data_IF_510977885446
#
_entry.id   IF_510977885446
#
_cell.length_a   1.000
_cell.length_b   1.000
_cell.length_c   1.000
_cell.angle_alpha   90.00
_cell.angle_beta   90.00
_cell.angle_gamma   90.00
#
_symmetry.space_group_name_H-M   'P 1'
#
loop_
_entity.id
_entity.type
_entity.pdbx_description
1 polymer ?
#
# COMPACT_ATOMS: atom_id res chain seq x y z
N UNK A 1 -32.32 9.14 41.04
CA UNK A 1 -32.75 9.90 40.78
C UNK A 1 -32.60 10.76 40.08
N UNK A 2 -31.75 11.73 39.90
CA UNK A 2 -31.03 12.34 38.56
C UNK A 2 -30.85 12.24 37.18
N UNK A 3 -30.76 10.85 37.29
CA UNK A 3 -30.14 10.09 35.26
C UNK A 3 -31.91 9.90 35.11
N UNK A 4 -32.80 9.81 35.73
CA UNK A 4 -34.13 9.52 35.11
C UNK A 4 -34.97 10.65 34.52
N UNK A 5 -34.15 11.42 34.65
CA UNK A 5 -35.13 13.04 34.50
C UNK A 5 -34.47 13.60 33.21
N UNK A 6 -33.19 13.27 32.60
CA UNK A 6 -32.68 13.37 31.32
C UNK A 6 -32.86 12.85 30.42
N UNK A 7 -33.70 11.90 29.85
CA UNK A 7 -33.74 10.96 28.93
C UNK A 7 -35.22 11.63 28.03
N UNK A 8 -35.07 11.61 27.00
CA UNK A 8 -36.12 12.51 26.05
C UNK A 8 -36.15 11.74 24.90
N UNK A 9 -36.69 11.12 24.52
CA UNK A 9 -37.14 10.13 23.03
C UNK A 9 -37.23 10.92 22.26
N UNK A 10 -36.29 11.00 21.15
CA UNK A 10 -36.45 11.77 19.95
C UNK A 10 -36.57 10.61 18.99
N UNK A 11 -37.17 10.46 17.83
CA UNK A 11 -37.06 9.42 16.88
C UNK A 11 -36.66 8.15 16.69
N UNK A 12 -37.82 8.07 18.61
CA UNK A 12 -37.45 6.49 18.84
C UNK A 12 -36.07 6.01 19.36
N UNK A 13 -35.28 6.87 19.82
CA UNK A 13 -33.85 6.96 20.64
C UNK A 13 -34.47 7.83 21.78
N UNK A 14 -33.31 7.10 22.88
CA UNK A 14 -33.21 7.36 23.99
C UNK A 14 -32.03 8.60 24.22
N UNK A 15 -32.08 9.76 24.33
CA UNK A 15 -31.16 11.00 24.67
C UNK A 15 -30.77 11.27 25.76
N UNK A 16 -29.78 11.34 26.13
CA UNK A 16 -29.53 11.94 27.77
C UNK A 16 -29.15 13.22 27.53
N UNK A 17 -29.29 13.93 28.87
CA UNK A 17 -29.37 15.79 28.96
C UNK A 17 -27.73 16.06 28.31
N UNK A 18 -26.98 14.86 27.75
CA UNK A 18 -25.68 15.70 27.20
C UNK A 18 -25.48 15.94 25.84
N UNK A 19 -26.51 14.42 25.21
CA UNK A 19 -26.90 14.79 23.84
C UNK A 19 -28.10 15.43 23.21
N UNK A 20 -28.30 16.37 23.97
CA UNK A 20 -29.49 17.40 23.49
C UNK A 20 -28.90 18.87 23.39
N UNK A 21 -27.64 18.56 23.94
CA UNK A 21 -26.77 19.71 23.90
C UNK A 21 -25.03 19.88 23.37
N UNK A 22 -24.63 18.68 22.74
CA UNK A 22 -23.69 18.16 21.98
C UNK A 22 -24.87 16.92 21.01
N UNK A 23 -23.59 16.67 19.62
CA UNK A 23 -24.16 16.24 18.84
C UNK A 23 -24.18 14.34 19.32
N UNK A 24 -24.75 13.79 19.09
CA UNK A 24 -24.39 12.28 19.85
C UNK A 24 -23.08 11.79 19.03
N UNK A 25 -23.08 11.18 20.01
CA UNK A 25 -21.23 10.50 20.03
C UNK A 25 -21.25 8.95 20.19
N UNK A 26 -22.10 8.18 19.72
CA UNK A 26 -22.67 6.58 20.12
C UNK A 26 -21.62 5.92 19.09
N UNK A 27 -21.52 6.67 17.60
CA UNK A 27 -21.33 5.77 16.75
C UNK A 27 -20.08 6.55 15.96
N UNK A 28 -18.53 5.70 15.38
CA UNK A 28 -17.95 6.32 14.48
C UNK A 28 -18.09 5.79 13.34
N UNK A 29 -18.39 6.82 12.73
CA UNK A 29 -19.28 7.68 11.41
C UNK A 29 -18.32 6.97 10.01
N UNK A 30 -16.74 6.93 10.56
CA UNK A 30 -15.75 6.96 9.48
C UNK A 30 -15.57 5.18 9.54
N UNK A 31 -16.05 5.23 7.93
CA UNK A 31 -15.64 3.39 8.00
C UNK A 31 -14.43 2.90 7.26
N UNK A 32 -14.40 1.70 7.13
CA UNK A 32 -13.49 0.82 7.26
C UNK A 32 -12.35 1.56 5.95
N UNK A 33 -13.25 2.39 5.26
CA UNK A 33 -12.16 2.79 3.69
C UNK A 33 -11.27 3.51 4.03
N UNK A 34 -11.69 4.40 5.67
CA UNK A 34 -10.76 5.48 5.75
C UNK A 34 -9.18 4.90 6.44
N UNK A 35 -9.57 3.60 7.39
CA UNK A 35 -8.56 2.85 7.66
C UNK A 35 -7.79 2.33 6.77
N UNK A 36 -8.48 1.20 5.29
CA UNK A 36 -8.12 1.46 3.61
C UNK A 36 -6.99 2.56 2.97
N UNK A 37 -7.40 3.66 3.14
CA UNK A 37 -6.92 4.78 2.27
C UNK A 37 -5.10 4.74 2.94
N UNK A 38 -4.52 5.18 4.40
CA UNK A 38 -3.33 4.83 4.51
C UNK A 38 -2.78 4.14 4.38
N UNK A 39 -3.59 2.94 4.83
CA UNK A 39 -2.87 1.14 4.05
C UNK A 39 -2.23 0.95 2.78
N UNK A 40 -3.54 1.26 2.04
CA UNK A 40 -3.13 1.35 0.46
C UNK A 40 -2.11 2.44 -0.02
N UNK A 41 -1.76 3.72 0.39
CA UNK A 41 -0.98 4.26 -0.16
C UNK A 41 0.43 4.25 0.27
N UNK A 42 0.34 3.66 1.62
CA UNK A 42 1.72 3.07 2.15
C UNK A 42 2.03 1.95 1.59
N UNK A 43 1.39 0.93 1.33
CA UNK A 43 2.02 -0.27 0.19
C UNK A 43 2.08 0.34 -0.72
N UNK A 44 1.63 1.65 -1.80
CA UNK A 44 2.31 2.24 -2.55
C UNK A 44 3.76 2.39 -2.98
N UNK A 45 4.12 3.51 -1.19
CA UNK A 45 4.92 4.14 -1.12
C UNK A 45 6.23 3.23 -1.04
N UNK A 46 5.58 2.17 0.01
CA UNK A 46 6.62 0.68 0.25
C UNK A 46 7.34 0.11 -0.95
N UNK A 47 6.44 -0.43 -1.78
CA UNK A 47 6.78 -1.10 -2.99
C UNK A 47 7.58 -0.44 -4.07
N UNK A 48 7.74 0.91 -3.77
CA UNK A 48 8.14 1.85 -4.55
C UNK A 48 9.54 1.93 -4.25
N UNK A 49 9.58 1.80 -2.63
CA UNK A 49 10.83 2.12 -2.03
C UNK A 49 11.72 1.10 -2.07
N UNK A 50 10.93 -0.31 -2.37
CA UNK A 50 11.96 -1.43 -2.27
C UNK A 50 12.60 -1.47 -4.18
N UNK A 51 11.62 -1.03 -4.75
CA UNK A 51 12.42 -0.95 -6.39
C UNK A 51 13.65 0.06 -6.36
N UNK A 52 13.51 1.29 -5.59
CA UNK A 52 14.45 2.31 -5.60
C UNK A 52 15.84 1.49 -4.95
N UNK A 53 15.85 0.52 -3.95
CA UNK A 53 16.89 0.09 -3.26
C UNK A 53 18.24 -0.56 -4.37
N UNK A 54 17.19 -1.35 -5.51
CA UNK A 54 18.02 -1.20 -6.60
C UNK A 54 18.67 0.01 -7.83
N UNK A 55 17.57 1.09 -7.99
CA UNK A 55 17.43 2.04 -9.19
C UNK A 55 18.81 3.39 -8.65
N UNK A 56 18.57 3.28 -7.22
CA UNK A 56 19.23 4.38 -7.20
C UNK A 56 20.83 3.70 -6.22
N UNK A 57 20.65 2.73 -5.17
CA UNK A 57 21.30 2.38 -4.40
C UNK A 57 22.31 0.90 -4.83
N UNK A 58 21.93 0.85 -5.97
CA UNK A 58 22.79 -0.31 -7.07
C UNK A 58 22.96 -1.71 -6.28
N UNK A 59 21.90 -2.16 -5.59
CA UNK A 59 21.62 -3.65 -4.66
C UNK A 59 21.19 -4.25 -5.28
N UNK A 60 22.60 -4.95 -6.61
CA UNK A 60 22.36 -6.06 -7.34
C UNK A 60 21.77 -7.29 -7.01
N UNK A 61 21.50 -7.60 -5.68
CA UNK A 61 20.92 -8.71 -5.42
C UNK A 61 19.33 -8.44 -5.05
N UNK A 62 18.40 -7.67 -5.49
CA UNK A 62 17.68 -7.38 -5.23
C UNK A 62 16.88 -6.73 -6.77
N UNK A 63 17.30 -7.47 -7.81
CA UNK A 63 17.80 -6.67 -9.53
C UNK A 63 16.07 -7.23 -9.36
N UNK A 64 15.65 -8.34 -9.42
CA UNK A 64 14.26 -9.62 -10.23
C UNK A 64 13.18 -8.82 -8.84
N UNK A 65 13.06 -8.75 -7.75
CA UNK A 65 12.18 -8.54 -7.47
C UNK A 65 11.99 -6.53 -7.10
N UNK A 66 13.05 -5.69 -7.42
CA UNK A 66 13.14 -4.32 -7.41
C UNK A 66 11.43 -4.12 -8.65
N UNK A 67 12.20 -5.01 -9.75
CA UNK A 67 11.72 -4.94 -11.05
C UNK A 67 10.07 -5.15 -11.18
N UNK A 68 10.13 -5.98 -10.13
CA UNK A 68 8.47 -6.46 -10.40
C UNK A 68 7.82 -5.40 -9.10
N UNK A 69 8.43 -4.50 -7.70
CA UNK A 69 7.79 -4.08 -7.16
C UNK A 69 7.77 -2.67 -7.92
N UNK A 70 8.20 -2.34 -8.90
CA UNK A 70 8.04 -1.11 -9.95
C UNK A 70 7.18 -0.83 -10.39
N UNK A 71 6.59 -2.14 -11.06
CA UNK A 71 5.46 -2.71 -11.68
C UNK A 71 4.24 -2.69 -10.98
N UNK A 72 4.41 -3.41 -9.58
CA UNK A 72 3.47 -3.68 -8.57
C UNK A 72 3.20 -2.53 -8.00
N UNK A 73 4.00 -1.54 -7.62
CA UNK A 73 3.89 -0.02 -7.34
C UNK A 73 2.65 0.86 -8.44
N UNK A 74 2.90 0.23 -9.58
CA UNK A 74 2.14 1.30 -10.51
C UNK A 74 0.64 0.84 -10.38
N UNK A 75 1.09 -0.61 -10.87
CA UNK A 75 -0.59 -1.34 -10.13
C UNK A 75 -1.44 -0.49 -9.05
N UNK A 76 -0.88 -0.59 -7.79
CA UNK A 76 -1.13 0.00 -6.65
C UNK A 76 -1.68 1.28 -6.68
N UNK A 77 -1.51 2.12 -7.91
CA UNK A 77 -1.92 3.43 -7.53
C UNK A 77 -2.73 4.08 -7.81
N UNK A 78 -3.49 3.40 -9.19
CA UNK A 78 -4.76 3.93 -9.15
C UNK A 78 -5.93 3.31 -7.78
N UNK A 79 -5.77 2.68 -7.53
CA UNK A 79 -6.43 1.36 -6.67
C UNK A 79 -6.21 2.07 -4.64
N UNK A 80 -4.90 3.47 -4.84
CA UNK A 80 -4.53 3.33 -3.34
C UNK A 80 -5.25 4.90 -3.13
N UNK A 81 -6.42 5.32 -3.60
CA UNK A 81 -7.33 6.78 -3.77
C UNK A 81 -8.58 6.06 -3.73
N UNK A 82 -8.72 4.71 -4.29
CA UNK A 82 -10.52 4.36 -4.15
C UNK A 82 -10.81 3.97 -2.83
N UNK A 83 -10.26 4.09 -2.10
CA UNK A 83 -11.11 3.66 -0.57
C UNK A 83 -11.78 5.30 -0.18
N UNK A 84 -10.68 6.46 -0.46
CA UNK A 84 -11.62 7.48 -0.13
C UNK A 84 -12.70 8.21 -0.88
N UNK A 85 -12.56 7.79 -2.45
CA UNK A 85 -13.59 7.73 -3.36
C UNK A 85 -14.98 7.12 -2.52
N UNK A 86 -14.71 5.68 -2.30
CA UNK A 86 -15.45 4.78 -2.01
C UNK A 86 -16.33 5.10 -0.99
N UNK A 87 -15.87 5.95 0.28
CA UNK A 87 -16.32 6.96 1.51
C UNK A 87 -16.60 8.10 1.28
N UNK A 88 -17.18 8.66 -0.06
CA UNK A 88 -17.32 10.17 -0.46
C UNK A 88 -18.99 9.63 -0.54
N UNK A 89 -19.75 10.52 0.12
CA UNK A 89 -21.45 10.28 -0.43
C UNK A 89 -21.57 11.19 -2.09
N UNK A 90 -20.27 11.76 -2.65
CA UNK A 90 -20.65 12.18 -3.98
C UNK A 90 -19.15 12.07 -4.71
N UNK A 91 -18.49 11.16 -4.93
CA UNK A 91 -17.37 10.90 -5.44
C UNK A 91 -16.80 11.08 -6.37
N UNK A 92 -17.77 11.19 -7.12
CA UNK A 92 -17.21 12.20 -8.35
C UNK A 92 -17.19 13.90 -8.22
N UNK A 93 -17.25 14.28 -6.98
CA UNK A 93 -16.62 15.77 -6.86
C UNK A 93 -15.16 15.72 -5.81
N UNK A 94 -14.52 14.29 -5.51
CA UNK A 94 -13.67 14.05 -5.45
C UNK A 94 -12.22 14.54 -6.06
N UNK A 95 -12.84 14.57 -7.31
CA UNK A 95 -11.77 15.17 -8.58
C UNK A 95 -11.63 16.96 -8.40
N UNK A 96 -12.44 17.62 -7.69
CA UNK A 96 -12.67 18.73 -7.27
C UNK A 96 -11.15 19.02 -6.35
N UNK A 97 -10.82 18.23 -6.01
CA UNK A 97 -9.61 18.20 -4.72
C UNK A 97 -8.37 18.93 -5.68
N UNK A 98 -8.54 18.31 -6.84
CA UNK A 98 -7.09 18.59 -8.18
C UNK A 98 -7.63 19.64 -8.63
N UNK A 99 -8.82 20.25 -9.48
CA UNK A 99 -9.17 21.57 -9.74
C UNK A 99 -9.13 22.65 -9.57
N UNK A 100 -9.86 22.57 -8.28
CA UNK A 100 -9.72 23.68 -7.49
C UNK A 100 -9.27 23.89 -6.03
N UNK A 101 -7.97 23.42 -6.83
CA UNK A 101 -7.29 23.24 -4.90
C UNK A 101 -7.23 24.29 -3.70
N UNK A 102 -7.26 24.07 -2.87
CA UNK A 102 -7.22 25.72 -1.74
C UNK A 102 -6.36 25.05 -0.50
N UNK A 103 -4.90 25.85 -0.96
CA UNK A 103 -3.95 26.28 -0.36
C UNK A 103 -3.96 26.33 1.33
N UNK A 104 -4.92 26.29 2.15
CA UNK A 104 -4.98 26.22 3.37
C UNK A 104 -5.34 24.55 3.67
N UNK A 105 -5.87 23.96 3.04
CA UNK A 105 -6.78 22.92 3.32
C UNK A 105 -5.27 21.49 2.92
N UNK A 106 -5.14 20.95 4.50
CA UNK A 106 -4.06 19.58 4.19
C UNK A 106 -4.68 18.58 3.38
N UNK A 107 -5.87 18.24 3.22
CA UNK A 107 -6.16 17.28 1.92
C UNK A 107 -6.15 17.77 0.84
N UNK A 108 -6.45 18.92 0.19
CA UNK A 108 -6.31 19.49 -0.96
C UNK A 108 -4.58 19.53 -1.18
N UNK A 109 -3.52 19.47 -0.30
CA UNK A 109 -2.12 19.64 -0.99
C UNK A 109 -1.93 18.36 -0.79
N UNK A 110 -2.91 17.20 -0.06
CA UNK A 110 -2.35 16.03 -0.24
C UNK A 110 -2.20 15.51 -1.54
N UNK A 111 -3.65 16.10 -2.79
CA UNK A 111 -3.75 15.62 -4.06
C UNK A 111 -3.27 15.73 -4.76
N UNK A 112 -2.40 17.21 -4.92
CA UNK A 112 -1.04 17.96 -5.47
C UNK A 112 0.45 16.30 -5.39
N UNK A 113 0.52 16.36 -4.20
CA UNK A 113 1.22 15.40 -3.71
C UNK A 113 1.38 14.16 -4.13
N UNK A 114 0.72 13.67 -4.25
CA UNK A 114 -0.02 12.26 -4.59
C UNK A 114 -0.21 12.30 -6.48
N UNK A 115 -0.59 13.58 -7.14
CA UNK A 115 -0.51 12.98 -8.74
C UNK A 115 1.36 13.50 -8.84
N UNK A 116 2.11 14.41 -8.43
CA UNK A 116 3.34 14.64 -8.44
C UNK A 116 3.47 13.10 -8.67
N UNK A 117 3.38 12.31 -7.39
CA UNK A 117 3.94 10.89 -7.07
C UNK A 117 3.74 10.13 -8.48
N UNK A 118 2.11 10.47 -8.23
CA UNK A 118 2.10 9.33 -9.70
C UNK A 118 2.77 9.26 -10.87
N UNK A 119 2.96 10.93 -11.63
CA UNK A 119 3.36 11.29 -12.92
C UNK A 119 5.45 10.73 -12.55
N UNK A 120 5.98 10.37 -11.45
CA UNK A 120 7.39 10.30 -11.06
C UNK A 120 7.39 8.85 -11.71
N UNK A 121 6.19 8.07 -10.83
CA UNK A 121 6.27 6.44 -10.66
C UNK A 121 5.87 6.03 -12.47
N UNK A 122 5.13 6.97 -13.19
CA UNK A 122 4.69 6.92 -14.20
C UNK A 122 5.85 6.71 -15.49
N UNK A 123 6.58 7.70 -15.35
CA UNK A 123 7.69 8.19 -15.88
C UNK A 123 8.83 7.18 -15.94
N UNK A 124 9.14 6.43 -14.54
CA UNK A 124 10.19 5.62 -14.49
C UNK A 124 9.89 4.36 -14.87
N UNK A 125 8.79 3.71 -14.85
CA UNK A 125 8.56 2.48 -15.67
C UNK A 125 8.39 2.92 -16.97
N UNK A 126 8.29 4.13 -17.19
CA UNK A 126 8.31 4.15 -19.11
C UNK A 126 9.88 4.62 -19.28
N UNK A 127 10.55 5.08 -18.44
CA UNK A 127 12.27 4.74 -19.05
C UNK A 127 12.67 3.27 -18.84
N UNK A 128 12.11 2.58 -17.61
CA UNK A 128 13.15 1.49 -17.25
C UNK A 128 12.39 0.43 -18.46
N UNK A 129 11.43 0.48 -19.03
CA UNK A 129 10.99 -0.66 -19.95
C UNK A 129 11.05 -0.04 -21.36
N UNK A 130 11.82 1.15 -21.80
CA UNK A 130 11.55 2.04 -23.57
C UNK A 130 12.86 0.95 -24.20
N UNK A 131 13.35 0.70 -23.72
CA UNK A 131 14.19 0.03 -25.13
C UNK A 131 13.49 -1.67 -24.81
N UNK A 132 12.22 -1.95 -24.21
CA UNK A 132 11.30 -3.31 -24.22
C UNK A 132 10.18 -2.76 -25.27
N UNK A 133 9.67 -1.71 -24.59
CA UNK A 133 9.07 -0.97 -25.63
C UNK A 133 9.36 -1.29 -27.02
N UNK A 134 10.48 -0.49 -27.68
CA UNK A 134 10.70 -0.37 -29.12
C UNK A 134 11.37 -1.31 -29.51
N UNK A 135 12.19 -2.61 -28.74
CA UNK A 135 12.16 -3.49 -29.81
C UNK A 135 10.45 -4.57 -29.77
N UNK A 136 9.83 -4.15 -28.81
CA UNK A 136 8.45 -5.18 -29.15
C UNK A 136 7.68 -4.63 -30.18
N UNK A 137 7.94 -3.09 -30.46
CA UNK A 137 7.48 -2.59 -31.79
C UNK A 137 8.11 -3.52 -33.09
N UNK A 138 9.11 -3.25 -32.97
CA UNK A 138 9.89 -4.04 -33.95
C UNK A 138 9.72 -5.31 -34.51
N UNK A 139 9.90 -5.84 -33.16
CA UNK A 139 9.43 -7.56 -33.57
C UNK A 139 7.98 -7.99 -33.98
N UNK A 140 6.83 -7.27 -33.62
CA UNK A 140 5.84 -7.32 -33.66
C UNK A 140 5.31 -6.69 -35.19
N UNK A 141 5.94 -5.30 -35.90
CA UNK A 141 5.75 -4.82 -37.04
C UNK A 141 5.91 -5.64 -37.75
N UNK A 142 7.39 -6.63 -38.07
CA UNK A 142 7.99 -7.43 -38.41
C UNK A 142 7.30 -8.63 -38.64
N UNK A 143 6.98 -9.10 -37.51
CA UNK A 143 5.44 -10.75 -37.73
C UNK A 143 4.45 -10.89 -38.74
N UNK A 144 5.06 -11.54 -39.60
CA UNK A 144 3.59 -11.39 -40.63
C UNK A 144 2.78 -12.03 -39.86
N UNK A 145 2.47 -13.05 -39.10
CA UNK A 145 1.25 -13.71 -38.73
C UNK A 145 1.30 -13.89 -37.41
N UNK A 146 0.33 -12.80 -36.66
CA UNK A 146 0.26 -12.45 -35.29
C UNK A 146 -0.72 -12.89 -34.77
N UNK A 147 -0.56 -13.47 -33.75
CA UNK A 147 -1.85 -13.93 -33.19
C UNK A 147 -2.95 -12.57 -32.40
N UNK A 148 -3.80 -13.03 -31.62
CA UNK A 148 -5.11 -11.82 -31.61
C UNK A 148 -4.81 -10.74 -30.62
N UNK A 149 -3.86 -11.39 -29.69
CA UNK A 149 -3.19 -10.63 -28.26
C UNK A 149 -2.20 -9.57 -28.57
N UNK A 150 -1.03 -10.11 -29.97
CA UNK A 150 -0.06 -9.25 -30.25
C UNK A 150 -0.63 -8.38 -31.32
N UNK A 151 -1.61 -8.63 -32.12
CA UNK A 151 -2.34 -7.67 -32.88
C UNK A 151 -3.02 -6.46 -31.81
N UNK A 152 -3.41 -7.04 -30.57
CA UNK A 152 -3.70 -5.82 -29.59
C UNK A 152 -2.38 -4.95 -29.28
N UNK A 153 -1.37 -5.56 -28.51
CA UNK A 153 -0.47 -4.94 -28.33
C UNK A 153 0.41 -4.24 -29.41
N UNK A 154 0.52 -3.99 -30.54
CA UNK A 154 1.28 -3.87 -31.34
C UNK A 154 1.02 -1.86 -31.60
N UNK A 155 -0.59 -1.96 -31.38
CA UNK A 155 -1.33 -0.25 -31.03
C UNK A 155 -0.66 -0.06 -29.71
N UNK A 156 -0.79 -0.60 -29.04
CA UNK A 156 -0.08 0.15 -27.58
C UNK A 156 0.97 0.38 -27.47
N UNK A 157 2.09 -0.69 -27.41
CA UNK A 157 3.39 -0.11 -28.05
C UNK A 157 3.68 1.18 -28.59
N UNK A 158 3.22 0.96 -29.98
CA UNK A 158 3.01 2.29 -30.92
C UNK A 158 2.87 3.72 -30.10
N UNK A 159 1.94 3.48 -29.54
CA UNK A 159 1.29 4.61 -28.47
C UNK A 159 2.33 4.95 -27.33
N UNK A 160 2.37 4.15 -26.10
CA UNK A 160 3.29 4.19 -25.26
C UNK A 160 4.98 4.50 -25.74
N UNK A 161 5.30 4.01 -26.99
CA UNK A 161 6.30 4.23 -27.23
C UNK A 161 6.70 6.09 -27.43
N UNK A 162 5.84 6.88 -27.44
CA UNK A 162 5.60 7.97 -27.70
C UNK A 162 6.93 8.77 -28.56
N UNK A 163 7.19 8.17 -29.88
CA UNK A 163 8.27 8.20 -31.02
C UNK A 163 9.11 8.26 -30.70
N UNK A 164 9.76 7.67 -29.43
CA UNK A 164 11.14 7.90 -29.17
C UNK A 164 11.56 6.11 -29.11
N UNK A 165 12.17 6.08 -30.64
CA UNK A 165 12.65 4.71 -31.00
C UNK A 165 13.71 4.38 -31.53
N UNK A 166 14.92 5.44 -30.70
CA UNK A 166 16.30 5.15 -30.75
C UNK A 166 16.85 4.32 -29.22
N UNK A 167 17.24 3.62 -29.68
CA UNK A 167 18.11 2.32 -29.17
C UNK A 167 19.67 2.54 -28.65
N UNK A 168 20.24 3.39 -29.22
CA UNK A 168 20.97 3.50 -29.30
C UNK A 168 22.23 3.85 -27.73
N UNK A 169 23.44 2.86 -27.71
CA UNK A 169 24.23 2.95 -26.28
C UNK A 169 23.44 3.84 -25.53
N UNK A 170 24.12 5.60 -26.19
CA UNK A 170 23.75 7.03 -26.18
C UNK A 170 22.42 7.29 -25.10
N UNK A 171 21.29 6.72 -26.03
CA UNK A 171 20.61 6.93 -25.63
C UNK A 171 19.61 5.94 -24.85
N UNK A 172 19.95 4.95 -24.32
CA UNK A 172 20.07 3.90 -23.13
C UNK A 172 20.69 4.40 -22.07
N UNK A 173 21.97 5.01 -22.22
CA UNK A 173 22.56 5.62 -20.55
C UNK A 173 21.85 6.60 -20.32
N UNK A 174 21.24 7.43 -21.54
CA UNK A 174 20.59 8.45 -20.60
C UNK A 174 19.55 8.20 -20.15
N UNK A 175 18.17 7.05 -20.64
CA UNK A 175 17.30 6.75 -19.72
C UNK A 175 18.08 5.85 -18.39
N UNK A 176 19.08 5.22 -17.92
CA UNK A 176 19.69 4.97 -16.56
C UNK A 176 20.18 5.86 -15.87
N UNK A 177 20.41 7.28 -16.43
CA UNK A 177 20.53 8.60 -15.59
C UNK A 177 19.14 9.19 -15.48
N UNK A 178 18.36 8.87 -16.19
CA UNK A 178 17.03 9.40 -16.13
C UNK A 178 15.90 8.75 -14.94
N UNK A 179 16.27 7.22 -15.05
CA UNK A 179 15.70 6.51 -13.79
C UNK A 179 16.55 6.52 -12.55
N UNK A 180 17.80 6.73 -12.51
CA UNK A 180 18.15 7.21 -11.32
C UNK A 180 17.96 8.29 -10.61
N UNK A 181 17.70 9.23 -11.46
CA UNK A 181 17.37 11.09 -11.31
C UNK A 181 15.48 10.77 -10.92
N UNK A 182 14.83 9.88 -11.25
CA UNK A 182 13.39 9.72 -10.89
C UNK A 182 13.10 9.24 -9.60
N UNK A 183 13.47 7.59 -10.10
CA UNK A 183 14.44 7.20 -8.33
C UNK A 183 14.33 7.94 -7.05
N UNK A 184 15.59 8.83 -7.51
CA UNK A 184 16.17 9.67 -6.49
C UNK A 184 15.43 10.38 -5.85
N UNK A 185 14.69 10.96 -6.96
CA UNK A 185 13.61 12.05 -6.53
C UNK A 185 12.25 11.81 -5.68
N UNK A 186 11.78 10.25 -6.75
CA UNK A 186 10.49 9.65 -5.94
C UNK A 186 11.14 9.35 -4.32
N UNK A 187 12.22 8.77 -3.82
CA UNK A 187 12.18 8.16 -2.37
C UNK A 187 11.35 9.40 -1.91
N UNK A 188 12.19 10.40 -1.63
CA UNK A 188 11.42 11.97 -0.60
C UNK A 188 10.24 12.32 -1.20
N UNK A 189 9.50 11.75 -2.46
CA UNK A 189 8.30 12.34 -3.04
C UNK A 189 7.56 11.11 -1.92
N UNK A 190 7.50 9.88 -2.45
CA UNK A 190 7.01 9.04 -1.71
C UNK A 190 6.83 8.86 -0.12
N UNK A 191 8.28 9.12 0.37
CA UNK A 191 8.22 9.36 2.28
C UNK A 191 7.34 10.96 2.15
N UNK A 192 7.35 12.06 1.93
CA UNK A 192 6.18 12.91 2.01
C UNK A 192 4.92 12.82 1.62
N UNK A 193 4.43 11.62 0.65
CA UNK A 193 3.02 11.78 0.46
C UNK A 193 2.91 10.97 1.62
N UNK A 194 3.30 9.80 2.52
CA UNK A 194 2.88 9.04 3.14
C UNK A 194 2.99 9.50 4.94
N UNK A 195 4.10 10.69 4.84
CA UNK A 195 4.21 11.09 6.24
C UNK A 195 2.95 12.18 6.09
N UNK A 196 2.89 13.23 5.08
CA UNK A 196 2.03 13.28 4.94
C UNK A 196 0.71 13.31 5.60
N UNK A 197 0.15 11.96 4.97
CA UNK A 197 -1.16 10.94 5.31
C UNK A 197 -0.74 10.74 7.00
N UNK A 198 0.34 10.75 7.80
CA UNK A 198 0.43 10.66 9.38
C UNK A 198 0.29 12.08 9.77
N UNK A 199 0.96 13.02 8.90
CA UNK A 199 0.55 14.55 9.50
C UNK A 199 -0.66 15.29 9.40
N UNK A 200 -1.84 14.56 8.75
CA UNK A 200 -3.06 14.64 8.84
C UNK A 200 -3.72 14.35 10.24
N UNK A 201 -3.41 12.92 10.73
CA UNK A 201 -3.76 12.47 11.67
C UNK A 201 -3.07 13.41 12.69
N UNK A 202 -1.95 13.36 12.92
CA UNK A 202 -0.68 13.91 13.77
C UNK A 202 -0.83 15.40 14.37
N UNK A 203 -1.34 16.23 13.81
CA UNK A 203 -1.97 17.55 13.55
C UNK A 203 -3.06 17.52 14.25
N UNK A 204 -4.14 16.78 13.94
CA UNK A 204 -5.54 16.82 15.09
C UNK A 204 -5.43 16.67 16.41
N UNK A 205 -4.97 18.00 17.59
CA UNK A 205 -5.10 18.54 18.42
C UNK A 205 -6.43 18.06 19.39
N UNK A 206 -7.50 17.61 19.06
CA UNK A 206 -8.67 17.31 19.83
C UNK A 206 -8.55 15.49 20.09
N UNK A 207 -7.67 15.19 19.12
CA UNK A 207 -7.53 13.74 19.48
C UNK A 207 -6.15 12.78 20.06
N UNK A 208 -6.70 12.31 21.50
CA UNK A 208 -5.54 11.98 22.34
C UNK A 208 -4.30 11.15 21.64
N UNK A 209 -4.57 9.55 20.78
CA UNK A 209 -4.43 8.57 19.82
C UNK A 209 -3.29 9.51 18.93
N UNK A 210 -3.83 10.20 18.37
CA UNK A 210 -3.48 11.16 17.04
C UNK A 210 -2.39 11.70 17.24
N UNK A 211 -2.33 12.91 18.26
CA UNK A 211 -1.64 13.67 18.25
C UNK A 211 -0.48 13.60 18.58
N UNK A 212 0.48 13.36 18.20
CA UNK A 212 2.15 13.20 18.02
C UNK A 212 2.66 13.86 16.89
N UNK A 213 4.08 14.22 17.12
CA UNK A 213 4.85 14.59 16.33
C UNK A 213 5.63 13.69 15.50
N UNK A 214 5.83 12.24 16.26
CA UNK A 214 6.29 11.18 15.34
C UNK A 214 5.27 10.53 14.73
N UNK A 215 3.81 11.16 14.44
CA UNK A 215 3.17 10.41 13.76
C UNK A 215 3.30 10.11 12.39
N UNK A 216 3.60 10.91 11.82
CA UNK A 216 4.64 11.01 10.29
C UNK A 216 5.66 10.50 9.48
N UNK A 217 6.14 10.40 10.92
CA UNK A 217 7.88 9.33 10.85
C UNK A 217 7.38 7.83 10.98
N UNK A 218 6.61 7.13 11.46
CA UNK A 218 5.83 5.85 12.07
C UNK A 218 5.23 5.83 10.95
N UNK A 219 4.41 6.46 10.55
CA UNK A 219 3.35 6.44 8.83
C UNK A 219 4.62 5.58 7.64
N UNK A 220 5.31 6.82 7.53
CA UNK A 220 6.57 6.60 6.50
C UNK A 220 7.56 5.16 7.19
N UNK A 221 7.76 4.45 8.06
CA UNK A 221 8.92 3.56 8.41
C UNK A 221 7.62 2.51 8.56
N UNK A 222 6.50 2.27 8.65
CA UNK A 222 5.25 1.55 8.65
C UNK A 222 4.67 0.93 7.21
N UNK A 223 5.00 2.33 6.31
CA UNK A 223 4.95 2.15 4.82
C UNK A 223 5.76 1.36 4.23
N UNK A 224 7.18 1.18 4.51
CA UNK A 224 8.11 0.58 3.88
C UNK A 224 7.86 -0.70 4.40
N UNK A 225 7.95 -0.91 5.53
CA UNK A 225 7.34 -2.63 6.02
C UNK A 225 6.32 -3.41 5.23
N UNK A 226 5.16 -2.36 5.19
CA UNK A 226 4.30 -3.43 4.77
C UNK A 226 4.33 -3.40 3.34
N UNK A 227 4.71 -2.44 2.55
CA UNK A 227 5.47 -2.08 1.01
C UNK A 227 6.02 -3.14 0.72
N UNK A 228 7.16 -4.07 1.73
CA UNK A 228 8.21 -4.29 1.32
C UNK A 228 7.70 -5.96 1.57
N UNK A 229 6.61 -6.50 2.54
CA UNK A 229 5.87 -7.65 3.20
C UNK A 229 5.28 -8.07 1.71
N UNK A 230 4.22 -6.95 1.47
CA UNK A 230 3.68 -7.39 0.22
C UNK A 230 4.18 -7.66 -0.83
N UNK A 231 5.30 -7.01 -1.12
CA UNK A 231 5.90 -7.06 -2.54
C UNK A 231 6.72 -9.25 -2.31
N UNK A 232 7.09 -9.27 -1.20
CA UNK A 232 7.24 -10.84 -0.54
C UNK A 232 6.24 -11.96 -0.96
N UNK A 233 4.94 -11.40 0.05
CA UNK A 233 4.02 -11.90 -0.69
C UNK A 233 3.25 -12.13 -1.89
N UNK A 234 3.08 -11.19 -2.54
CA UNK A 234 2.64 -11.21 -4.20
C UNK A 234 3.58 -12.07 -5.43
N UNK A 235 4.77 -11.65 -4.61
CA UNK A 235 6.19 -12.05 -5.48
C UNK A 235 5.91 -13.48 -5.36
N UNK A 236 5.90 -14.07 -4.54
CA UNK A 236 5.97 -15.33 -3.70
C UNK A 236 4.93 -16.20 -4.68
N UNK A 237 3.60 -15.72 -4.76
CA UNK A 237 1.73 -16.31 -5.38
C UNK A 237 2.36 -16.02 -6.86
N UNK A 238 2.73 -15.13 -7.42
CA UNK A 238 3.25 -15.43 -8.70
C UNK A 238 4.03 -15.88 -9.14
N UNK A 239 5.30 -16.36 -8.56
CA UNK A 239 6.61 -17.54 -8.69
C UNK A 239 5.54 -18.98 -8.74
N UNK A 240 4.94 -19.06 -7.39
CA UNK A 240 4.47 -20.40 -7.32
C UNK A 240 3.05 -20.68 -8.53
N UNK A 241 2.27 -19.76 -9.18
CA UNK A 241 1.31 -19.74 -10.53
C UNK A 241 2.36 -19.58 -11.64
N UNK A 242 3.99 -19.57 -11.72
CA UNK A 242 4.69 -19.65 -12.76
C UNK A 242 4.70 -20.98 -12.50
N UNK A 243 5.63 -21.52 -11.90
CA UNK A 243 5.56 -22.92 -11.63
C UNK A 243 4.33 -23.91 -11.96
N UNK A 244 3.28 -23.48 -11.45
CA UNK A 244 1.98 -24.26 -11.72
C UNK A 244 1.91 -24.20 -13.21
N UNK A 245 2.05 -23.02 -13.71
CA UNK A 245 1.08 -22.80 -15.16
C UNK A 245 2.79 -23.54 -16.54
N UNK A 246 4.20 -23.97 -15.66
CA UNK A 246 5.16 -24.24 -16.63
C UNK A 246 5.22 -25.93 -16.26
N UNK A 247 4.76 -26.67 -15.56
CA UNK A 247 4.64 -27.72 -14.57
C UNK A 247 3.52 -28.24 -15.85
N UNK A 248 2.73 -27.84 -16.36
CA UNK A 248 1.54 -27.69 -17.22
C UNK A 248 1.15 -27.71 -18.45
N UNK A 249 2.40 -26.88 -18.80
CA UNK A 249 2.65 -26.51 -20.11
C UNK A 249 1.49 -25.02 -20.33
N UNK A 250 0.86 -24.76 -19.37
CA UNK A 250 0.02 -23.37 -19.86
C UNK A 250 0.60 -21.96 -19.44
N UNK A 251 1.74 -22.05 -20.51
CA UNK A 251 2.03 -21.02 -20.30
C UNK A 251 1.02 -19.41 -21.11
N UNK A 252 0.40 -19.37 -21.75
CA UNK A 252 -0.25 -18.91 -22.21
C UNK A 252 -1.19 -18.43 -20.87
N UNK A 253 -1.33 -18.83 -19.71
CA UNK A 253 -1.40 -17.97 -18.64
C UNK A 253 -0.76 -17.04 -17.93
N UNK A 254 0.14 -16.65 -18.54
CA UNK A 254 1.03 -15.94 -17.88
C UNK A 254 1.64 -14.98 -18.97
N UNK A 255 0.86 -13.54 -18.17
CA UNK A 255 1.03 -12.21 -19.16
C UNK A 255 2.48 -11.85 -19.81
N UNK A 256 3.10 -11.86 -19.68
CA UNK A 256 4.47 -11.88 -19.78
C UNK A 256 5.28 -12.83 -20.27
N UNK A 257 5.11 -14.09 -20.32
CA UNK A 257 5.88 -15.21 -21.40
C UNK A 257 4.92 -14.65 -22.86
N UNK A 258 3.44 -14.10 -23.06
CA UNK A 258 3.05 -14.24 -23.69
C UNK A 258 3.95 -12.77 -24.58
N UNK A 259 4.19 -11.63 -23.62
CA UNK A 259 4.79 -10.87 -24.11
C UNK A 259 6.32 -11.38 -25.16
N UNK A 260 6.81 -12.40 -24.37
CA UNK A 260 8.49 -12.21 -24.94
C UNK A 260 8.67 -13.39 -25.29
N UNK A 261 7.08 -13.86 -26.21
CA UNK A 261 7.35 -14.99 -26.91
C UNK A 261 7.25 -16.45 -26.84
N UNK A 262 7.26 -16.25 -25.39
CA UNK A 262 6.66 -18.10 -24.92
C UNK A 262 7.48 -18.65 -24.42
N UNK A 263 8.76 -18.32 -24.13
CA UNK A 263 10.06 -19.10 -23.79
C UNK A 263 10.13 -19.49 -22.09
N UNK A 264 9.58 -20.81 -22.02
CA UNK A 264 9.45 -21.26 -20.27
C UNK A 264 10.92 -20.98 -19.58
N UNK A 265 11.42 -20.25 -18.55
CA UNK A 265 11.98 -20.81 -17.55
C UNK A 265 12.07 -22.05 -17.20
N UNK A 266 12.77 -22.95 -17.08
CA UNK A 266 12.90 -24.17 -16.00
C UNK A 266 11.89 -23.80 -14.49
N UNK A 267 11.23 -25.19 -14.19
CA UNK A 267 10.86 -24.74 -12.75
C UNK A 267 12.13 -24.49 -11.76
N UNK A 268 13.19 -25.43 -12.02
CA UNK A 268 14.32 -25.43 -10.61
C UNK A 268 14.88 -24.02 -10.46
N UNK A 269 15.16 -23.15 -11.95
CA UNK A 269 15.34 -21.92 -12.01
C UNK A 269 14.84 -21.12 -11.76
N UNK A 270 13.23 -21.35 -11.83
CA UNK A 270 12.34 -20.19 -10.99
C UNK A 270 11.97 -20.36 -9.61
N UNK A 271 12.80 -21.51 -9.14
CA UNK A 271 12.64 -22.07 -7.55
C UNK A 271 13.53 -21.13 -7.00
N UNK A 272 14.82 -21.56 -7.66
CA UNK A 272 15.92 -20.59 -7.10
C UNK A 272 15.82 -19.29 -7.03
N UNK A 273 15.35 -19.03 -7.94
CA UNK A 273 15.32 -17.42 -7.87
C UNK A 273 14.45 -17.28 -7.03
N UNK A 274 13.06 -17.46 -6.87
CA UNK A 274 12.29 -17.36 -5.79
C UNK A 274 12.27 -16.77 -4.25
N UNK A 275 13.28 -18.28 -4.01
CA UNK A 275 13.86 -18.41 -2.79
C UNK A 275 14.83 -17.49 -2.77
N UNK A 276 15.66 -17.18 -3.63
CA UNK A 276 16.62 -15.98 -3.25
C UNK A 276 16.27 -14.25 -2.95
N UNK A 277 15.26 -14.35 -4.14
CA UNK A 277 14.92 -12.84 -3.86
C UNK A 277 13.76 -12.81 -2.36
N UNK A 278 13.30 -13.67 -2.22
CA UNK A 278 12.03 -14.00 -0.82
C UNK A 278 13.41 -13.43 0.39
N UNK A 279 14.21 -14.81 0.31
CA UNK A 279 15.01 -14.48 1.77
C UNK A 279 16.27 -13.40 1.76
N UNK A 280 16.54 -12.46 0.50
CA UNK A 280 17.19 -11.01 0.41
C UNK A 280 16.47 -10.34 0.88
N UNK A 281 15.07 -10.05 0.57
CA UNK A 281 14.49 -9.00 0.93
C UNK A 281 13.83 -9.01 2.06
N UNK A 282 13.39 -10.13 2.94
CA UNK A 282 13.31 -10.47 4.26
C UNK A 282 14.60 -9.62 4.95
N UNK A 283 15.60 -9.81 4.57
CA UNK A 283 16.50 -9.16 5.65
C UNK A 283 15.91 -7.86 5.35
N UNK A 284 16.13 -6.92 4.63
CA UNK A 284 15.64 -5.76 4.84
C UNK A 284 13.78 -5.32 5.53
N UNK A 285 13.69 -6.09 5.04
CA UNK A 285 11.86 -5.85 6.20
C UNK A 285 12.39 -5.97 7.24
N UNK A 286 13.39 -7.06 7.91
CA UNK A 286 14.04 -6.96 8.96
C UNK A 286 14.33 -6.18 9.58
N UNK A 287 15.24 -5.13 9.02
CA UNK A 287 15.92 -4.01 9.15
C UNK A 287 14.70 -2.31 9.49
N UNK A 288 13.90 -2.34 8.54
CA UNK A 288 12.83 -1.61 8.44
C UNK A 288 12.12 -1.93 9.42
N UNK A 289 11.35 -3.35 9.61
CA UNK A 289 10.71 -3.52 10.79
C UNK A 289 11.44 -3.08 12.29
N UNK A 290 12.89 -3.12 12.62
CA UNK A 290 13.67 -2.68 13.60
C UNK A 290 13.31 -1.10 13.60
N UNK A 291 13.46 -0.52 12.76
CA UNK A 291 13.12 0.85 12.79
C UNK A 291 11.76 1.55 13.10
N UNK A 292 10.58 0.78 12.84
CA UNK A 292 9.40 0.99 13.14
C UNK A 292 9.01 0.66 13.80
N UNK A 293 9.19 -0.67 14.62
CA UNK A 293 8.89 -0.93 16.14
C UNK A 293 9.74 -0.14 17.21
N UNK A 294 11.03 0.55 17.18
CA UNK A 294 11.84 1.22 18.10
C UNK A 294 11.03 2.30 17.90
N UNK A 295 10.43 3.20 17.02
CA UNK A 295 9.67 4.53 16.78
C UNK A 295 8.24 4.15 17.57
N UNK A 296 7.63 3.65 17.32
CA UNK A 296 6.53 3.15 18.05
C UNK A 296 6.60 2.96 19.53
N UNK A 297 7.40 2.03 19.58
CA UNK A 297 7.61 1.66 21.26
C UNK A 297 8.02 3.11 22.37
N UNK A 298 9.04 3.80 21.14
CA UNK A 298 9.27 5.08 22.22
C UNK A 298 8.30 6.58 22.00
N UNK A 299 7.33 6.22 21.13
CA UNK A 299 6.55 6.84 21.20
C UNK A 299 5.46 6.73 22.21
N UNK A 300 5.14 5.54 22.55
CA UNK A 300 4.24 5.12 23.73
C UNK A 300 4.97 5.61 24.69
N UNK A 301 6.59 4.87 25.14
CA UNK A 301 7.28 5.34 26.14
C UNK A 301 7.03 6.93 26.56
N UNK A 302 7.39 7.39 25.39
CA UNK A 302 7.31 9.12 25.27
C UNK A 302 5.49 10.08 26.44
N UNK A 303 4.55 9.32 25.81
CA UNK A 303 3.64 9.66 25.68
C UNK A 303 2.90 9.53 27.76
N UNK A 304 3.42 7.89 27.70
CA UNK A 304 2.98 7.44 29.44
C UNK A 304 4.00 8.35 30.09
N UNK A 305 5.24 8.35 30.05
CA UNK A 305 6.32 8.97 30.84
C UNK A 305 6.27 10.52 30.89
N UNK A 306 5.68 10.88 30.10
CA UNK A 306 5.62 12.79 29.88
C UNK A 306 4.20 13.02 30.92
N UNK A 307 3.18 11.96 30.51
CA UNK A 307 1.96 12.17 31.13
C UNK A 307 1.35 13.28 30.68
N UNK A 308 1.16 13.00 29.04
CA UNK A 308 0.59 14.64 28.57
C UNK A 308 -0.53 14.68 28.95
N UNK A 309 -1.52 15.96 29.23
CA UNK A 309 -2.56 16.31 29.09
C UNK A 309 -3.59 15.29 28.88
N UNK A 310 -3.60 14.63 28.11
CA UNK A 310 -4.03 13.41 27.07
C UNK A 310 -4.46 12.19 27.71
N UNK A 311 -3.34 11.50 28.42
CA UNK A 311 -2.69 10.80 29.45
C UNK A 311 -4.16 9.74 29.49
N UNK A 312 -4.52 9.95 30.51
CA UNK A 312 -5.88 9.29 31.02
C UNK A 312 -7.17 9.24 30.01
N UNK A 313 -7.47 10.04 29.08
CA UNK A 313 -8.07 9.32 28.36
C UNK A 313 -7.67 8.25 27.07
N UNK A 314 -6.15 8.75 26.60
CA UNK A 314 -5.17 7.65 25.92
C UNK A 314 -5.32 6.53 26.74
N UNK A 315 -5.03 6.62 27.92
CA UNK A 315 -4.64 5.14 29.15
C UNK A 315 -6.09 4.76 29.13
N UNK A 316 -7.34 4.93 28.72
CA UNK A 316 -8.64 4.50 29.24
C UNK A 316 -8.54 3.71 27.49
N UNK A 317 -8.25 4.36 26.19
CA UNK A 317 -8.23 3.74 25.22
C UNK A 317 -7.42 2.33 25.13
N UNK A 318 -6.40 2.39 25.13
CA UNK A 318 -5.22 1.48 25.22
C UNK A 318 -5.53 0.70 26.11
N UNK A 319 -5.53 0.60 27.51
CA UNK A 319 -5.64 -0.42 28.20
C UNK A 319 -7.33 -1.30 28.75
N UNK A 320 -8.10 -0.50 28.38
CA UNK A 320 -9.55 -0.94 28.96
C UNK A 320 -10.67 -0.99 27.58
N UNK A 321 -10.41 -0.68 26.39
CA UNK A 321 -11.08 -0.55 25.59
C UNK A 321 -10.44 -1.81 24.32
N UNK A 322 -9.06 -1.06 23.84
CA UNK A 322 -8.48 -1.76 22.86
C UNK A 322 -7.50 -2.18 23.17
N UNK A 323 -7.07 -3.00 24.06
CA UNK A 323 -6.22 -3.42 24.66
C UNK A 323 -5.88 -5.19 23.39
N UNK A 324 -6.78 -5.76 23.29
CA UNK A 324 -6.45 -6.92 22.75
C UNK A 324 -6.47 -6.49 21.17
N UNK A 325 -6.81 -5.43 20.73
CA UNK A 325 -6.15 -4.77 18.86
C UNK A 325 -5.11 -4.44 18.72
N UNK A 326 -4.25 -3.54 20.58
CA UNK A 326 -3.04 -3.04 20.29
C UNK A 326 -2.01 -4.31 20.77
N UNK A 327 -1.51 -4.75 22.04
CA UNK A 327 -0.88 -5.33 22.33
C UNK A 327 -0.65 -7.02 22.25
N UNK A 328 -2.16 -7.39 21.42
CA UNK A 328 -2.07 -8.93 21.27
C UNK A 328 -2.35 -8.98 19.65
N UNK A 329 -3.12 -7.90 19.08
CA UNK A 329 -3.24 -8.59 17.16
C UNK A 329 -1.91 -7.43 16.70
N UNK A 330 -1.79 -5.92 16.75
CA UNK A 330 -0.95 -4.81 16.12
C UNK A 330 0.73 -5.52 16.56
N UNK A 331 0.55 -5.71 18.11
CA UNK A 331 2.29 -5.58 18.66
C UNK A 331 2.77 -7.36 18.42
N UNK A 332 1.82 -8.25 19.29
CA UNK A 332 2.34 -9.49 19.11
C UNK A 332 1.98 -10.82 18.13
N UNK A 333 0.88 -10.61 17.60
CA UNK A 333 0.62 -10.82 16.83
C UNK A 333 1.64 -10.50 14.92
N UNK A 334 1.51 -8.93 14.87
CA UNK A 334 1.75 -8.14 13.52
C UNK A 334 2.83 -7.80 13.74
N UNK A 335 3.52 -7.78 14.86
CA UNK A 335 4.85 -7.24 14.99
C UNK A 335 5.93 -8.28 15.50
N UNK A 336 5.74 -8.74 16.61
CA UNK A 336 6.87 -9.35 17.91
C UNK A 336 7.19 -10.74 17.38
N UNK A 337 5.93 -11.32 17.00
CA UNK A 337 5.83 -12.68 16.21
C UNK A 337 6.26 -13.10 14.97
N UNK A 338 6.19 -12.29 13.84
CA UNK A 338 7.10 -11.79 12.30
C UNK A 338 8.78 -11.53 12.87
N UNK A 339 8.81 -10.46 13.71
CA UNK A 339 9.62 -9.95 13.67
C UNK A 339 10.80 -11.38 14.31
N UNK A 340 10.77 -12.15 15.34
CA UNK A 340 11.27 -13.41 15.68
C UNK A 340 11.17 -14.13 14.38
N UNK A 341 9.84 -14.75 13.77
CA UNK A 341 10.07 -15.46 12.84
C UNK A 341 11.22 -15.38 11.85
N UNK A 342 11.68 -13.87 11.40
CA UNK A 342 12.38 -13.51 10.17
C UNK A 342 14.10 -13.43 11.49
N UNK A 343 14.02 -12.77 12.53
CA UNK A 343 15.64 -13.00 12.85
C UNK A 343 15.80 -14.51 13.44
N UNK A 344 15.32 -15.34 13.63
CA UNK A 344 15.79 -16.93 14.33
C UNK A 344 16.31 -17.65 12.53
N UNK A 345 18.17 -17.60 13.19
CA UNK A 345 18.54 -18.87 11.73
C UNK A 345 17.82 -19.60 10.83
N UNK A 346 17.98 -19.68 9.52
CA UNK A 346 17.78 -21.05 8.65
C UNK A 346 16.60 -20.38 8.14
N UNK A 347 16.06 -19.18 7.84
CA UNK A 347 14.75 -18.79 7.26
C UNK A 347 14.80 -19.30 6.31
N UNK A 348 13.23 -19.93 6.23
CA UNK A 348 12.64 -20.44 4.77
C UNK A 348 11.95 -19.83 4.25
N UNK A 349 11.54 -20.03 3.37
CA UNK A 349 10.70 -19.01 2.12
C UNK A 349 9.39 -19.20 3.12
N UNK A 350 9.19 -20.32 3.01
CA UNK A 350 8.08 -20.32 3.24
C UNK A 350 7.60 -19.38 4.81
N UNK A 351 8.42 -19.67 5.80
CA UNK A 351 8.35 -18.87 6.79
C UNK A 351 8.23 -17.39 7.02
N UNK A 352 9.10 -17.05 5.89
CA UNK A 352 9.33 -15.61 5.37
C UNK A 352 8.20 -14.92 5.02
N UNK A 353 7.46 -16.02 4.12
CA UNK A 353 6.28 -15.25 3.37
C UNK A 353 5.37 -15.49 5.20
N UNK A 354 5.11 -16.17 5.37
CA UNK A 354 4.07 -15.96 6.52
C UNK A 354 4.40 -15.05 7.76
N UNK A 355 5.66 -14.70 7.98
CA UNK A 355 5.76 -13.46 8.67
C UNK A 355 5.68 -12.45 8.20
N UNK A 356 5.77 -11.93 6.47
CA UNK A 356 5.56 -11.32 5.89
C UNK A 356 3.57 -11.08 6.20
N UNK A 357 2.92 -12.22 5.76
CA UNK A 357 1.34 -11.79 5.54
C UNK A 357 1.06 -11.41 7.17
N UNK A 358 2.07 -11.75 8.23
CA UNK A 358 1.44 -11.14 9.64
C UNK A 358 1.76 -9.82 9.65
N UNK A 359 3.30 -9.32 9.37
CA UNK A 359 3.52 -7.69 9.15
C UNK A 359 2.62 -7.26 8.33
N UNK A 360 1.73 -7.52 7.23
CA UNK A 360 0.62 -6.38 6.72
C UNK A 360 -0.27 -6.59 7.67
N UNK A 361 -0.54 -8.31 7.77
CA UNK A 361 -2.21 -7.66 9.19
C UNK A 361 -1.56 -6.88 10.13
N UNK A 362 -0.59 -6.69 10.95
CA UNK A 362 -0.17 -6.37 11.57
C UNK A 362 -0.07 -4.36 11.68
N UNK A 363 0.23 -4.20 10.12
CA UNK A 363 0.29 -2.63 10.04
C UNK A 363 -1.28 -2.08 9.31
N UNK A 364 -1.87 -2.88 9.23
CA UNK A 364 -3.76 -3.32 9.07
C UNK A 364 -4.04 -2.89 10.21
N UNK A 365 -3.61 -3.59 11.35
CA UNK A 365 -4.12 -2.87 12.79
C UNK A 365 -3.66 -1.71 13.10
N UNK A 366 -2.64 -1.72 13.19
CA UNK A 366 -2.04 -0.44 13.34
C UNK A 366 -3.27 1.05 12.56
N UNK A 367 -2.85 0.64 11.51
CA UNK A 367 -3.80 1.58 10.99
C UNK A 367 -5.32 1.95 11.25
N UNK A 368 -6.06 0.74 11.20
CA UNK A 368 -7.36 0.10 12.30
C UNK A 368 -7.38 1.10 13.52
N UNK A 369 -6.37 0.65 14.88
CA UNK A 369 -6.13 1.23 15.72
C UNK A 369 -5.87 2.96 15.68
N UNK A 370 -5.37 3.65 14.81
CA UNK A 370 -4.97 4.67 14.52
C UNK A 370 -6.36 5.16 13.76
N UNK A 371 -7.09 5.11 13.25
CA UNK A 371 -8.44 5.57 12.37
C UNK A 371 -9.70 5.28 13.43
N UNK A 372 -10.18 4.31 13.45
CA UNK A 372 -10.82 3.50 14.36
C UNK A 372 -10.95 3.56 16.02
N UNK A 373 -10.05 3.21 16.62
CA UNK A 373 -9.66 3.14 18.11
C UNK A 373 -9.14 4.78 18.16
N UNK A 374 -8.44 5.47 16.94
CA UNK A 374 -8.69 6.73 17.75
C UNK A 374 -9.47 7.54 17.82
N UNK A 375 -10.93 7.40 17.38
CA UNK A 375 -12.01 7.82 17.65
C UNK A 375 -12.89 7.00 18.37
N UNK A 376 -12.44 6.34 18.98
CA UNK A 376 -13.33 5.29 20.40
C UNK A 376 -13.59 6.08 20.81
N UNK A 377 -12.93 6.75 21.87
CA UNK A 377 -13.46 7.56 22.72
C UNK A 377 -14.10 9.05 22.60
N UNK A 378 -15.04 9.57 23.05
CA UNK A 378 -15.65 10.84 22.65
C UNK A 378 -15.75 12.08 22.94
N UNK A 379 -15.05 12.70 21.97
CA UNK A 379 -14.56 14.22 22.42
C UNK A 379 -15.72 14.87 23.57
N UNK A 380 -16.45 14.71 23.42
CA UNK A 380 -17.32 15.02 24.18
C UNK A 380 -17.51 14.64 26.05
N UNK A 381 -16.00 13.63 26.13
CA UNK A 381 -16.38 12.81 27.40
C UNK A 381 -17.57 11.79 27.48
N UNK A 382 -18.34 11.73 26.87
CA UNK A 382 -19.44 10.87 27.16
C UNK A 382 -19.32 9.12 27.04
N UNK A 383 -18.43 8.77 26.86
CA UNK A 383 -17.65 7.48 27.03
C UNK A 383 -17.45 7.27 25.48
N UNK A 384 -17.13 5.55 25.55
CA UNK A 384 -16.60 5.13 24.04
C UNK A 384 -17.67 4.50 22.90
N UNK A 385 -17.18 4.92 22.11
CA UNK A 385 -18.43 5.14 20.61
C UNK A 385 -18.00 3.82 20.19
N UNK A 386 -19.15 3.24 19.64
CA UNK A 386 -19.21 1.54 18.75
C UNK A 386 -18.81 1.83 17.78
N UNK A 387 -18.33 0.70 17.03
CA UNK A 387 -18.12 0.74 15.26
C UNK A 387 -18.53 -0.54 14.97
N UNK A 388 -19.38 -0.17 13.88
CA UNK A 388 -20.29 -1.16 13.15
C UNK A 388 -19.86 -1.37 11.89
N UNK A 389 -19.29 -2.48 11.61
CA UNK A 389 -18.23 -3.08 9.99
C UNK A 389 -19.61 -4.00 9.36
N UNK A 390 -20.06 -3.48 8.30
CA UNK A 390 -21.00 -3.77 7.75
C UNK A 390 -19.92 -5.27 7.06
N UNK A 391 -20.57 -6.71 7.36
CA UNK A 391 -19.77 -7.70 7.02
C UNK A 391 -21.07 -8.08 5.79
N UNK A 392 -22.25 -8.24 5.77
CA UNK A 392 -22.91 -8.55 4.81
C UNK A 392 -23.87 -7.34 4.30
N UNK A 393 -23.72 -7.29 2.85
CA UNK A 393 -24.02 -6.01 2.30
C UNK A 393 -25.54 -6.24 1.89
N UNK A 394 -26.62 -4.81 2.20
CA UNK A 394 -28.16 -5.41 1.97
C UNK A 394 -28.07 -3.73 0.93
N UNK A 395 -27.35 -3.05 0.42
CA UNK A 395 -27.34 -2.10 -0.60
C UNK A 395 -25.88 -1.50 -0.83
N UNK A 396 -25.65 -0.64 -1.47
CA UNK A 396 -24.95 -0.28 -2.50
C UNK A 396 -23.68 0.59 -1.40
N UNK A 397 -24.74 1.13 -0.70
CA UNK A 397 -23.48 1.74 0.37
C UNK A 397 -23.09 0.99 1.52
N UNK A 398 -23.79 -0.34 1.80
CA UNK A 398 -22.96 -1.01 2.98
C UNK A 398 -22.20 -1.81 1.96
N UNK A 399 -22.38 -2.02 0.89
CA UNK A 399 -21.15 -2.87 -0.13
C UNK A 399 -19.86 -1.97 -0.04
N UNK A 400 -19.88 -0.56 -0.37
CA UNK A 400 -18.91 0.27 -0.57
C UNK A 400 -18.23 0.50 1.33
N UNK A 401 -19.12 0.53 2.01
CA UNK A 401 -18.38 0.97 3.24
C UNK A 401 -17.96 0.00 3.98
N UNK A 402 -18.15 -1.49 3.84
CA UNK A 402 -18.02 -2.44 4.41
C UNK A 402 -17.03 -3.45 3.91
N UNK A 403 -17.14 -4.84 4.49
CA UNK A 403 -16.31 -5.86 4.14
C UNK A 403 -16.02 -6.13 2.36
N UNK A 404 -17.07 -5.79 2.11
CA UNK A 404 -17.08 -6.12 0.04
C UNK A 404 -16.55 -5.03 -0.19
N UNK A 405 -16.30 -3.98 -0.38
CA UNK A 405 -15.60 -2.69 -0.97
C UNK A 405 -14.32 -2.80 -0.07
N UNK A 406 -13.50 -3.18 1.06
CA UNK A 406 -12.57 -3.30 1.29
C UNK A 406 -11.74 -4.37 0.83
N UNK A 407 -12.55 -5.89 0.60
CA UNK A 407 -12.10 -6.63 -0.92
C UNK A 407 -11.78 -6.34 -1.90
N UNK A 408 -12.23 -5.52 -2.38
CA UNK A 408 -12.41 -5.62 -4.12
C UNK A 408 -11.04 -4.83 -3.75
N UNK A 409 -11.01 -3.05 -3.01
CA UNK A 409 -9.70 -2.52 -3.44
C UNK A 409 -8.44 -3.61 -2.78
N UNK A 410 -8.76 -4.74 -1.95
CA UNK A 410 -7.44 -5.27 -1.90
C UNK A 410 -6.90 -6.00 -3.05
N UNK A 411 -8.35 -6.75 -3.54
CA UNK A 411 -7.76 -7.74 -4.64
C UNK A 411 -7.30 -6.83 -6.35
N UNK A 412 -8.27 -5.37 -6.09
CA UNK A 412 -8.07 -4.69 -7.41
C UNK A 412 -6.82 -4.73 -8.34
N UNK A 413 -5.41 -4.16 -7.04
CA UNK A 413 -4.10 -4.41 -7.71
C UNK A 413 -3.78 -5.20 -8.60
N UNK A 414 -4.07 -6.45 -8.00
CA UNK A 414 -3.65 -7.70 -8.39
C UNK A 414 -4.23 -8.17 -9.87
N UNK A 415 -5.49 -7.73 -10.06
CA UNK A 415 -6.33 -7.56 -11.07
C UNK A 415 -5.40 -7.00 -12.39
N UNK A 416 -5.04 -5.64 -11.70
CA UNK A 416 -4.37 -4.42 -12.57
C UNK A 416 -3.23 -4.83 -13.05
N UNK A 417 -2.53 -5.84 -12.18
CA UNK A 417 -1.05 -6.05 -12.52
C UNK A 417 -1.13 -7.15 -13.76
N UNK A 418 -1.98 -7.98 -12.98
CA UNK A 418 -2.05 -8.84 -14.40
C UNK A 418 -2.06 -8.59 -15.83
N UNK A 419 -3.12 -7.45 -15.94
CA UNK A 419 -2.75 -6.78 -17.30
C UNK A 419 -1.60 -5.92 -17.96
N UNK A 420 -1.28 -5.05 -16.49
CA UNK A 420 0.21 -4.53 -16.51
C UNK A 420 1.07 -5.30 -17.23
N UNK A 421 1.00 -6.50 -16.17
CA UNK A 421 2.03 -7.21 -16.53
C UNK A 421 1.94 -8.16 -18.34
N UNK A 422 1.05 -7.58 -18.72
CA UNK A 422 1.39 -7.85 -20.81
C UNK A 422 2.47 -7.02 -21.11
N UNK A 423 2.10 -5.85 -21.21
CA UNK A 423 2.60 -4.43 -21.39
C UNK A 423 4.02 -4.15 -20.73
N UNK A 424 4.15 -3.93 -19.68
CA UNK A 424 5.81 -4.30 -18.71
C UNK A 424 5.52 -5.56 -17.95
N UNK A 425 6.63 -6.83 -18.52
CA UNK A 425 6.49 -7.63 -17.94
C UNK A 425 7.83 -7.59 -16.76
N UNK A 426 7.25 -8.09 -15.60
CA UNK A 426 8.38 -8.14 -14.70
C UNK A 426 8.70 -9.07 -14.18
N UNK A 427 8.85 -10.26 -14.93
CA UNK A 427 9.58 -11.30 -14.81
C UNK A 427 10.66 -11.78 -16.10
N UNK A 428 11.48 -10.51 -16.44
CA UNK A 428 12.16 -10.75 -17.52
C UNK A 428 13.76 -11.61 -17.28
N UNK A 429 13.92 -12.14 -18.44
CA UNK A 429 15.85 -12.35 -18.19
C UNK A 429 16.49 -11.01 -18.67
N UNK A 430 17.36 -11.77 -18.22
CA UNK A 430 18.77 -10.54 -17.50
C UNK A 430 19.23 -9.81 -19.17
N UNK A 431 19.26 -10.71 -19.99
CA UNK A 431 19.39 -10.32 -21.59
C UNK A 431 18.40 -9.47 -22.34
N UNK A 432 17.39 -9.42 -21.62
CA UNK A 432 16.18 -8.58 -22.30
C UNK A 432 15.87 -7.20 -21.66
N UNK A 433 16.87 -7.05 -20.54
CA UNK A 433 16.30 -5.70 -19.86
C UNK A 433 17.66 -4.81 -19.90
N UNK A 434 18.58 -4.69 -20.64
CA UNK A 434 19.80 -3.70 -20.91
C UNK A 434 20.01 -3.59 -22.24
#
# INVERSE_FOLDING_TARGET
MVEQVAQMIVHGEAWTVKDLFVLPNEYVYWSIQIVMYPYMTGLVAGAFVLSSLYHVFNVEKLKEIARYALVFSFALLPVAMMPLMLHLSQPFRGIHVLMTPHFTSAISAFGIVFMTYACIVAAEIWFVYRKFIVESVHRLNNKQNRSGLESLLLPIYKVISLGAMDISKEALDSDHKAVKLLAGIGIPVACFLHGYAGFIFGSVKANALWMTPLMPVIFICSAVVSGIALCIVSYYIFMEMRKWAAKRGKNWLLPDALAQGGTAIPVDQLRSIQEHEVKMTSKYLLIFMTAALTLEILDMIFRGYTAVKSWDALRMVIYEHDFMKIFVYQYGLGNFLPFLMLLLPGLTTRRAVIASTLVLFGVFMMRWNVVIGGQAFSLTFAGFMEYHLPIIPHDIETFKEGLGGMLAVIFAPFIIFYFLNMIFPAFMSDDEAH
#
